data_IF_329021069752
#
_entry.id   IF_329021069752
#
_cell.length_a   1.000
_cell.length_b   1.000
_cell.length_c   1.000
_cell.angle_alpha   90.00
_cell.angle_beta   90.00
_cell.angle_gamma   90.00
#
_symmetry.space_group_name_H-M   'P 1'
#
loop_
_entity.id
_entity.type
_entity.pdbx_description
1 polymer ?
#
# COMPACT_ATOMS: atom_id res chain seq x y z
N UNK A 1 2.89 33.27 -28.70
CA UNK A 1 3.93 32.58 -28.38
C UNK A 1 3.16 31.08 -27.85
N UNK A 2 2.31 30.51 -28.11
CA UNK A 2 2.00 29.21 -27.32
C UNK A 2 3.48 28.18 -27.28
N UNK A 3 2.96 28.18 -25.90
CA UNK A 3 4.20 26.54 -25.32
C UNK A 3 3.42 25.72 -26.02
N UNK A 4 4.24 25.23 -27.04
CA UNK A 4 3.62 23.64 -27.16
C UNK A 4 3.79 22.52 -26.37
N UNK A 5 3.07 22.29 -26.14
CA UNK A 5 2.40 21.16 -25.16
C UNK A 5 3.59 19.80 -25.69
N UNK A 6 4.47 20.07 -25.30
CA UNK A 6 5.30 18.59 -25.01
C UNK A 6 4.51 17.27 -24.55
N UNK A 7 4.05 16.83 -25.69
CA UNK A 7 3.81 14.93 -25.64
C UNK A 7 4.56 14.74 -24.43
N UNK A 8 3.70 14.48 -22.62
CA UNK A 8 4.73 13.69 -21.91
C UNK A 8 4.21 12.35 -21.96
N UNK A 9 5.32 11.38 -22.49
CA UNK A 9 5.12 9.67 -22.66
C UNK A 9 5.32 9.62 -20.70
N UNK A 10 4.36 8.69 -20.76
CA UNK A 10 3.75 8.31 -19.26
C UNK A 10 5.35 6.80 -19.45
N UNK A 11 5.93 7.09 -18.26
CA UNK A 11 7.04 6.11 -17.95
C UNK A 11 7.25 5.29 -16.96
N UNK A 12 6.40 5.83 -15.66
CA UNK A 12 6.58 4.78 -14.76
C UNK A 12 4.83 4.57 -13.96
N UNK A 13 4.40 3.50 -13.85
CA UNK A 13 3.14 3.31 -13.16
C UNK A 13 3.72 2.81 -11.98
N UNK A 14 3.20 3.69 -10.59
CA UNK A 14 3.14 3.04 -9.03
C UNK A 14 1.58 2.42 -8.60
N UNK A 15 2.24 0.90 -8.42
CA UNK A 15 0.54 0.43 -7.82
C UNK A 15 0.98 -0.58 -6.94
N UNK A 16 -0.66 -0.34 -6.29
CA UNK A 16 -0.78 -1.18 -4.67
C UNK A 16 -1.08 -2.62 -5.33
N UNK A 17 -1.23 -3.04 -4.86
CA UNK A 17 -1.33 -4.84 -4.57
C UNK A 17 -2.50 -5.00 -4.34
N UNK A 18 -2.94 -5.08 -3.25
CA UNK A 18 -4.14 -5.99 -2.43
C UNK A 18 -5.44 -4.68 -2.46
N UNK A 19 -6.24 -5.19 -3.00
CA UNK A 19 -7.31 -4.14 -3.57
C UNK A 19 -7.31 -3.23 -4.68
N UNK A 20 -5.90 -3.22 -5.34
CA UNK A 20 -5.63 -2.27 -6.29
C UNK A 20 -5.59 -2.96 -7.98
N UNK A 21 -3.99 -4.06 -7.53
CA UNK A 21 -4.25 -4.37 -8.71
C UNK A 21 -4.25 -5.97 -8.44
N UNK A 22 -4.56 -6.86 -7.36
CA UNK A 22 -5.01 -7.85 -7.14
C UNK A 22 -6.81 -7.83 -6.84
N UNK A 23 -7.07 -9.11 -7.13
CA UNK A 23 -8.48 -9.06 -6.86
C UNK A 23 -9.18 -9.67 -6.00
N UNK A 24 -10.11 -9.88 -5.22
CA UNK A 24 -10.80 -10.41 -3.98
C UNK A 24 -9.64 -11.99 -3.88
N UNK A 25 -9.39 -12.29 -2.63
CA UNK A 25 -8.19 -13.44 -2.25
C UNK A 25 -6.74 -12.76 -2.66
N UNK A 26 -6.74 -11.86 -3.33
CA UNK A 26 -5.01 -11.88 -3.97
C UNK A 26 -4.96 -12.01 -4.78
N UNK A 27 -5.91 -12.62 -5.60
CA UNK A 27 -5.33 -12.55 -7.48
C UNK A 27 -5.50 -12.15 -8.30
N UNK A 28 -4.52 -12.55 -9.34
CA UNK A 28 -4.29 -11.17 -10.60
C UNK A 28 -5.11 -11.75 -11.33
N UNK A 29 -6.11 -12.80 -11.30
CA UNK A 29 -7.04 -13.32 -12.33
C UNK A 29 -8.54 -13.44 -11.49
N UNK A 30 -8.70 -12.56 -10.52
CA UNK A 30 -10.39 -12.53 -10.03
C UNK A 30 -11.05 -10.68 -10.04
N UNK A 31 -12.12 -10.74 -10.79
CA UNK A 31 -12.87 -9.31 -11.08
C UNK A 31 -13.52 -8.67 -9.49
N UNK A 32 -13.78 -7.63 -9.95
CA UNK A 32 -14.80 -6.95 -8.33
C UNK A 32 -15.53 -8.29 -8.20
N UNK A 33 -16.48 -8.77 -9.02
CA UNK A 33 -17.59 -9.75 -8.90
C UNK A 33 -17.18 -11.41 -8.05
N UNK A 34 -15.51 -11.53 -8.15
CA UNK A 34 -15.12 -12.61 -7.84
C UNK A 34 -14.97 -14.17 -8.60
N UNK A 35 -15.49 -13.48 -9.85
CA UNK A 35 -15.15 -13.96 -11.38
C UNK A 35 -13.77 -13.90 -11.95
N UNK A 36 -13.15 -14.85 -12.54
CA UNK A 36 -12.52 -14.57 -13.45
C UNK A 36 -12.30 -13.49 -14.38
N UNK A 37 -11.27 -12.70 -14.46
CA UNK A 37 -10.99 -11.76 -15.17
C UNK A 37 -9.50 -11.78 -15.92
N UNK A 38 -8.92 -10.89 -16.68
CA UNK A 38 -7.78 -10.78 -17.04
C UNK A 38 -7.31 -9.40 -17.53
N UNK A 39 -7.79 -8.52 -16.78
CA UNK A 39 -8.11 -6.99 -16.69
C UNK A 39 -6.91 -6.49 -16.03
N UNK A 40 -6.40 -7.40 -14.91
CA UNK A 40 -4.97 -6.89 -14.23
C UNK A 40 -3.90 -7.24 -15.12
N UNK A 41 -4.14 -8.22 -15.92
CA UNK A 41 -2.94 -9.02 -16.69
C UNK A 41 -2.90 -8.24 -18.31
N UNK A 42 -3.88 -7.19 -18.28
CA UNK A 42 -4.18 -6.30 -19.80
C UNK A 42 -3.51 -4.98 -19.28
N UNK A 43 -3.19 -4.91 -18.20
CA UNK A 43 -2.82 -3.40 -17.92
C UNK A 43 -1.37 -3.49 -17.62
N UNK A 44 -0.72 -4.84 -17.54
CA UNK A 44 0.48 -4.99 -17.34
C UNK A 44 0.77 -4.91 -18.80
N UNK A 45 0.20 -6.04 -19.86
CA UNK A 45 0.44 -6.04 -21.05
C UNK A 45 0.48 -4.55 -21.30
N UNK A 46 -0.67 -3.42 -21.31
CA UNK A 46 -0.05 -2.17 -22.05
C UNK A 46 0.91 -1.42 -21.23
N UNK A 47 1.08 -1.59 -20.49
CA UNK A 47 2.44 -1.37 -19.81
C UNK A 47 3.60 -1.13 -20.42
N UNK A 48 3.91 -2.84 -20.35
CA UNK A 48 4.97 -3.53 -21.36
C UNK A 48 5.03 -2.80 -23.00
N UNK A 49 4.03 -3.08 -23.22
CA UNK A 49 3.70 -2.46 -25.10
C UNK A 49 4.43 -1.15 -24.96
N UNK A 50 4.21 -0.31 -24.09
CA UNK A 50 4.56 1.05 -24.25
C UNK A 50 5.57 1.48 -23.12
N UNK A 51 6.12 0.52 -22.89
CA UNK A 51 7.70 1.10 -22.41
C UNK A 51 7.46 1.76 -21.08
N UNK A 52 6.62 1.48 -20.17
CA UNK A 52 6.11 2.06 -19.15
C UNK A 52 6.91 1.06 -17.75
N UNK A 53 7.78 1.50 -17.30
CA UNK A 53 8.04 0.86 -16.13
C UNK A 53 6.59 0.85 -14.55
N UNK A 54 6.53 -0.81 -14.26
CA UNK A 54 5.68 -0.78 -13.50
C UNK A 54 6.22 -0.86 -12.23
N UNK A 55 6.38 -0.09 -11.02
CA UNK A 55 6.78 -0.34 -9.44
C UNK A 55 5.62 -0.78 -8.66
N UNK A 56 5.29 -2.05 -7.95
CA UNK A 56 4.10 -2.59 -6.78
C UNK A 56 5.18 -1.80 -5.53
N UNK A 57 3.97 -0.72 -4.65
CA UNK A 57 3.76 0.07 -4.15
C UNK A 57 3.10 -0.24 -2.74
N UNK A 58 3.74 -1.90 -2.19
CA UNK A 58 2.83 -2.28 -0.79
C UNK A 58 2.70 -2.20 0.27
N UNK A 59 1.95 -2.75 1.23
CA UNK A 59 1.48 -3.26 2.96
C UNK A 59 2.54 -4.21 2.83
N UNK A 60 3.02 -5.05 2.07
CA UNK A 60 3.55 -7.07 2.19
C UNK A 60 4.90 -6.13 2.60
N UNK A 61 5.32 -7.49 2.73
CA UNK A 61 6.57 -7.67 3.32
C UNK A 61 7.66 -8.33 2.25
N UNK A 62 8.87 -7.83 2.07
CA UNK A 62 9.84 -8.06 1.17
C UNK A 62 9.56 -9.49 0.43
N UNK A 63 9.64 -10.40 0.81
CA UNK A 63 9.88 -11.80 1.04
C UNK A 63 8.53 -11.70 -0.30
N UNK A 64 7.22 -11.54 0.19
CA UNK A 64 6.43 -11.74 -0.29
C UNK A 64 6.24 -11.01 -1.94
N UNK A 65 6.77 -9.89 -1.88
CA UNK A 65 6.45 -8.51 -3.14
C UNK A 65 7.57 -9.01 -4.06
N UNK A 66 8.75 -9.61 -3.41
CA UNK A 66 9.40 -10.30 -4.33
C UNK A 66 9.13 -11.30 -5.35
N UNK A 67 8.79 -12.20 -4.92
CA UNK A 67 8.35 -13.58 -5.47
C UNK A 67 7.33 -12.85 -6.42
N UNK A 68 6.22 -11.82 -6.20
CA UNK A 68 4.97 -11.11 -7.25
C UNK A 68 6.11 -10.89 -8.45
N UNK A 69 7.35 -9.48 -7.96
CA UNK A 69 7.76 -9.22 -8.64
C UNK A 69 8.77 -9.71 -9.93
N UNK A 70 8.94 -10.68 -9.46
CA UNK A 70 9.87 -11.82 -10.36
C UNK A 70 9.02 -12.49 -11.26
N UNK A 71 7.66 -13.09 -10.78
CA UNK A 71 6.80 -13.51 -11.36
C UNK A 71 5.58 -13.02 -12.38
N UNK A 72 5.81 -11.82 -12.53
CA UNK A 72 5.61 -10.36 -13.05
C UNK A 72 6.71 -9.54 -14.09
N UNK A 73 7.96 -10.03 -13.71
CA UNK A 73 9.07 -9.95 -14.50
C UNK A 73 9.68 -8.00 -14.26
N UNK A 74 9.18 -7.57 -13.09
CA UNK A 74 9.47 -6.55 -12.20
C UNK A 74 10.53 -6.65 -11.68
N UNK A 75 11.98 -5.49 -11.51
CA UNK A 75 12.57 -4.99 -11.03
C UNK A 75 12.95 -4.18 -9.96
N UNK A 76 11.97 -3.51 -9.65
CA UNK A 76 11.45 -2.53 -8.92
C UNK A 76 9.88 -2.48 -7.83
N UNK A 77 10.39 -2.53 -6.62
CA UNK A 77 9.54 -2.54 -5.84
C UNK A 77 9.71 -1.85 -4.61
N UNK A 78 8.22 -1.87 -3.96
CA UNK A 78 8.42 -0.53 -2.53
C UNK A 78 7.58 -1.36 -1.63
N UNK A 79 8.16 -2.03 -0.57
CA UNK A 79 7.54 -2.68 0.52
C UNK A 79 7.37 -2.33 1.80
N UNK A 80 6.75 -3.22 2.45
CA UNK A 80 6.08 -1.97 4.28
C UNK A 80 6.21 -0.24 4.18
N UNK A 81 4.73 -0.54 3.22
CA UNK A 81 4.66 1.14 3.32
C UNK A 81 5.70 2.25 3.10
N UNK A 82 6.51 1.16 2.42
CA UNK A 82 7.14 2.30 1.72
C UNK A 82 8.78 2.13 2.92
N UNK A 83 9.35 1.44 3.27
CA UNK A 83 9.87 1.65 4.21
C UNK A 83 11.44 1.38 3.43
N UNK A 84 11.09 0.40 2.75
CA UNK A 84 11.88 -0.63 1.83
C UNK A 84 11.78 -0.22 -0.04
N UNK A 85 12.46 0.41 -0.33
CA UNK A 85 12.74 0.29 -1.90
C UNK A 85 13.83 -0.59 -2.58
N UNK A 86 12.94 -1.72 -3.26
CA UNK A 86 14.12 -2.70 -4.40
C UNK A 86 14.55 -1.79 -5.61
N UNK A 87 15.30 -0.69 -5.91
CA UNK A 87 15.41 -0.88 -7.69
C UNK A 87 16.88 -1.50 -8.19
N UNK A 88 16.62 -2.69 -9.37
CA UNK A 88 16.99 -3.50 -10.01
C UNK A 88 17.73 -4.45 -9.40
N UNK A 89 17.10 -4.71 -7.89
CA UNK A 89 17.79 -5.62 -7.01
C UNK A 89 18.37 -4.96 -5.91
N UNK A 90 18.82 -3.89 -5.86
CA UNK A 90 19.41 -3.57 -4.93
C UNK A 90 18.39 -2.71 -3.77
N UNK A 91 18.42 -2.90 -2.88
CA UNK A 91 18.13 -2.86 -1.42
C UNK A 91 18.17 -1.33 -1.04
N UNK A 92 16.84 -0.80 -1.09
CA UNK A 92 17.63 0.87 -0.16
C UNK A 92 16.32 1.13 1.02
N UNK A 93 17.22 1.28 2.47
CA UNK A 93 16.17 1.54 3.36
C UNK A 93 15.51 3.04 3.76
N UNK A 94 14.30 3.01 3.75
CA UNK A 94 13.51 4.61 3.56
C UNK A 94 12.84 5.16 4.97
N UNK A 95 13.80 4.24 6.22
CA UNK A 95 13.16 4.73 8.06
C UNK A 95 13.61 5.42 8.25
N UNK A 96 14.57 6.42 7.99
CA UNK A 96 14.98 7.78 8.82
C UNK A 96 15.74 7.26 9.34
N UNK A 97 16.94 6.41 8.63
CA UNK A 97 17.93 5.62 9.80
C UNK A 97 17.48 4.73 10.99
N UNK A 98 16.77 4.53 10.89
CA UNK A 98 16.38 2.94 12.02
C UNK A 98 16.52 2.01 10.35
N UNK A 99 17.44 1.52 10.92
CA UNK A 99 18.03 -0.20 9.79
C UNK A 99 18.37 -1.28 10.36
N UNK A 100 18.18 -2.12 9.84
CA UNK A 100 18.77 -3.73 10.41
C UNK A 100 20.31 -3.80 10.64
N UNK A 101 20.46 -4.16 11.74
CA UNK A 101 21.74 -4.17 12.59
C UNK A 101 22.16 -5.49 13.35
N UNK A 102 23.59 -5.84 13.08
CA UNK A 102 23.74 -7.24 13.96
C UNK A 102 23.04 -6.75 15.76
N UNK A 103 23.37 -5.69 16.06
CA UNK A 103 23.27 -5.44 17.47
C UNK A 103 22.16 -5.18 17.96
N UNK A 104 21.02 -4.98 17.05
CA UNK A 104 19.80 -4.45 17.39
C UNK A 104 18.66 -5.18 16.75
N UNK A 105 18.53 -5.67 15.74
CA UNK A 105 18.41 -6.66 15.41
C UNK A 105 17.30 -6.50 13.86
N UNK A 106 16.57 -6.64 13.84
CA UNK A 106 15.42 -6.37 12.24
C UNK A 106 15.00 -5.38 13.01
N UNK A 107 14.61 -4.68 12.09
CA UNK A 107 13.31 -3.18 12.64
C UNK A 107 12.06 -3.63 13.31
N UNK A 108 11.55 -4.48 13.41
CA UNK A 108 10.73 -5.11 13.79
C UNK A 108 10.94 -5.10 15.55
N UNK A 109 12.22 -5.88 15.47
CA UNK A 109 12.79 -6.30 16.67
C UNK A 109 13.01 -4.98 17.46
N UNK A 110 13.51 -3.93 16.64
CA UNK A 110 13.93 -2.46 17.21
C UNK A 110 12.44 -1.81 17.77
N UNK A 111 11.94 -2.14 16.76
CA UNK A 111 10.15 -1.31 17.39
C UNK A 111 9.42 -2.26 18.73
N UNK A 112 9.32 -3.24 18.57
CA UNK A 112 9.24 -4.41 19.74
C UNK A 112 9.71 -3.61 21.06
N UNK A 113 10.89 -3.77 20.89
CA UNK A 113 11.97 -3.29 22.01
C UNK A 113 11.42 -1.50 22.57
N UNK A 114 10.99 -0.72 21.78
CA UNK A 114 10.78 0.61 22.17
C UNK A 114 9.29 0.68 23.25
N UNK A 115 8.52 -0.75 23.47
CA UNK A 115 7.72 -0.62 24.08
C UNK A 115 6.28 -0.35 23.40
N UNK A 116 6.42 0.21 22.22
CA UNK A 116 5.40 1.36 21.39
C UNK A 116 4.28 0.31 21.03
N UNK A 117 4.47 -1.06 20.71
CA UNK A 117 3.16 -2.40 20.20
C UNK A 117 2.08 -2.43 21.26
N UNK A 118 2.97 -2.43 22.81
CA UNK A 118 2.18 -2.75 23.94
C UNK A 118 1.65 -1.43 24.64
N UNK A 119 2.05 -0.37 24.58
CA UNK A 119 1.43 0.85 24.48
C UNK A 119 -0.05 1.19 23.67
N UNK A 120 -0.09 0.80 22.53
CA UNK A 120 -1.07 1.05 21.31
C UNK A 120 -2.32 0.12 21.64
N UNK A 121 -1.88 -1.56 21.97
CA UNK A 121 -2.74 -2.55 22.30
C UNK A 121 -3.36 -1.76 23.87
N UNK A 122 -2.68 -1.40 25.09
CA UNK A 122 -3.39 -1.27 26.38
C UNK A 122 -4.32 -0.21 26.04
N UNK A 123 -4.17 0.71 25.21
CA UNK A 123 -4.47 2.09 25.22
C UNK A 123 -6.09 2.11 24.20
N UNK A 124 -6.42 1.14 23.19
CA UNK A 124 -7.17 0.49 22.92
C UNK A 124 -7.91 -0.85 23.00
N UNK A 125 -8.45 -1.30 23.87
CA UNK A 125 -8.62 -2.54 24.66
C UNK A 125 -10.14 -2.54 23.95
N UNK A 126 -10.26 -4.23 23.36
CA UNK A 126 -11.43 -4.51 22.47
C UNK A 126 -11.10 -3.80 21.18
N UNK A 127 -10.48 -3.24 20.46
CA UNK A 127 -11.00 -2.50 19.42
C UNK A 127 -9.85 -2.59 18.34
N UNK A 128 -9.04 -2.92 19.15
CA UNK A 128 -7.43 -3.23 18.25
C UNK A 128 -6.39 -4.35 18.71
N UNK A 129 -5.85 -5.20 18.07
CA UNK A 129 -5.16 -6.88 17.82
C UNK A 129 -4.16 -6.61 16.71
N UNK A 130 -3.39 -7.67 17.01
CA UNK A 130 -2.51 -8.18 15.92
C UNK A 130 -3.17 -8.33 14.91
N UNK A 131 -2.91 -8.38 13.42
CA UNK A 131 -3.61 -9.31 12.30
C UNK A 131 -2.52 -10.29 12.15
N UNK A 132 -3.17 -11.07 12.76
CA UNK A 132 -2.56 -12.38 12.84
C UNK A 132 -3.26 -13.43 11.59
N UNK A 133 -2.61 -14.04 11.04
CA UNK A 133 -1.00 -14.17 10.72
C UNK A 133 -0.73 -13.85 9.99
N UNK A 134 -0.82 -12.68 9.30
CA UNK A 134 -0.04 -11.32 8.51
C UNK A 134 1.37 -10.50 9.68
N UNK A 135 0.60 -10.62 11.01
CA UNK A 135 1.46 -9.97 11.69
C UNK A 135 2.89 -10.58 12.04
N UNK A 136 2.69 -11.66 11.57
CA UNK A 136 3.95 -13.18 11.79
C UNK A 136 5.33 -13.01 10.88
N UNK A 137 6.17 -12.80 11.26
CA UNK A 137 7.30 -13.09 10.61
C UNK A 137 8.06 -12.09 9.42
N UNK A 138 7.40 -10.90 10.15
CA UNK A 138 8.02 -9.59 9.49
C UNK A 138 9.28 -8.69 10.11
N UNK A 139 9.98 -7.84 8.76
CA UNK A 139 11.18 -7.68 8.92
C UNK A 139 11.31 -6.10 9.47
N UNK A 140 9.76 -5.56 9.43
CA UNK A 140 9.35 -4.18 9.92
C UNK A 140 8.33 -3.66 10.38
N UNK A 141 7.45 -3.97 10.02
CA UNK A 141 6.19 -3.16 10.62
C UNK A 141 5.58 -4.37 11.60
N UNK A 142 4.80 -3.75 12.61
CA UNK A 142 4.06 -4.27 13.28
C UNK A 142 2.99 -4.08 12.70
N UNK A 143 2.06 -5.39 12.48
CA UNK A 143 0.31 -5.37 11.77
C UNK A 143 -0.58 -5.70 12.54
N UNK A 144 -1.59 -4.62 13.05
CA UNK A 144 -2.65 -4.44 14.03
C UNK A 144 -3.91 -4.43 12.53
N UNK A 145 -4.97 -4.88 13.33
CA UNK A 145 -6.27 -4.87 12.89
C UNK A 145 -7.18 -4.56 14.12
N UNK A 146 -8.09 -3.41 13.53
CA UNK A 146 -9.05 -2.54 14.80
C UNK A 146 -10.20 -1.42 13.92
N UNK A 147 -10.63 -0.73 14.62
CA UNK A 147 -10.58 0.73 14.64
C UNK A 147 -10.77 1.93 15.46
N UNK A 148 -9.27 2.24 15.00
CA UNK A 148 -8.59 3.23 16.29
C UNK A 148 -8.10 4.66 15.40
N UNK A 149 -8.55 6.04 16.46
CA UNK A 149 -8.29 7.25 15.60
C UNK A 149 -6.76 7.31 15.09
N UNK A 150 -6.19 6.95 14.22
CA UNK A 150 -4.71 7.21 13.85
C UNK A 150 -4.33 8.49 14.67
N UNK A 151 -4.89 9.44 14.48
CA UNK A 151 -4.55 10.74 15.11
C UNK A 151 -4.07 11.03 16.67
N UNK A 152 -5.51 9.99 17.66
CA UNK A 152 -5.00 9.65 18.65
C UNK A 152 -3.71 8.93 19.21
N UNK A 153 -3.65 7.95 18.32
CA UNK A 153 -2.83 6.47 18.28
C UNK A 153 -1.40 7.59 18.00
N UNK A 154 -0.91 8.32 17.29
CA UNK A 154 0.26 9.00 16.89
C UNK A 154 0.30 10.13 17.93
N UNK A 155 -0.78 10.44 18.59
CA UNK A 155 0.16 11.39 20.05
C UNK A 155 0.03 11.44 21.02
N UNK A 156 -0.35 9.55 21.14
CA UNK A 156 0.04 9.05 22.30
C UNK A 156 1.48 8.40 22.02
N UNK A 157 1.77 8.08 21.15
CA UNK A 157 3.38 7.77 20.33
C UNK A 157 4.33 8.62 20.52
N UNK A 158 3.83 10.07 20.41
CA UNK A 158 4.80 11.26 20.76
C UNK A 158 4.95 11.56 21.97
N UNK A 159 3.49 11.73 22.97
CA UNK A 159 3.87 11.76 24.34
C UNK A 159 4.44 10.71 25.03
N UNK A 160 4.86 9.53 24.22
CA UNK A 160 6.03 8.44 24.79
C UNK A 160 7.54 9.07 24.40
N UNK A 161 7.48 10.02 23.79
CA UNK A 161 8.98 9.93 23.41
C UNK A 161 9.23 8.91 21.88
N UNK A 162 7.83 8.43 21.38
CA UNK A 162 8.25 7.67 20.82
C UNK A 162 7.70 7.78 18.58
N UNK A 163 8.06 9.16 18.90
CA UNK A 163 8.16 10.05 17.40
C UNK A 163 8.50 10.10 15.78
N UNK A 164 9.98 9.11 16.56
CA UNK A 164 10.49 7.74 15.20
C UNK A 164 9.29 6.96 14.45
N UNK A 165 8.33 7.12 15.26
CA UNK A 165 6.78 6.06 14.96
C UNK A 165 5.98 6.35 14.62
N UNK A 166 5.23 6.07 13.65
CA UNK A 166 4.35 6.05 13.58
C UNK A 166 2.90 4.88 13.01
N UNK A 167 1.81 5.52 13.43
CA UNK A 167 0.37 3.97 13.31
C UNK A 167 0.05 4.84 11.57
N UNK A 168 -0.01 3.77 10.56
CA UNK A 168 -0.93 4.34 9.44
C UNK A 168 -2.04 3.13 9.61
N UNK A 169 -2.97 3.99 8.76
CA UNK A 169 -4.46 2.78 8.42
C UNK A 169 -4.00 3.12 6.61
N UNK A 170 -4.19 1.35 6.54
CA UNK A 170 -4.00 1.16 5.14
C UNK A 170 -5.22 0.21 4.77
N UNK A 171 -6.08 0.77 4.93
CA UNK A 171 -7.83 0.69 4.55
C UNK A 171 -8.53 -0.18 5.28
N UNK A 172 -9.94 -0.30 4.74
CA UNK A 172 -10.99 -1.09 5.09
C UNK A 172 -10.48 -2.45 4.51
N UNK A 173 -10.80 -3.79 5.77
CA UNK A 173 -11.47 -4.96 5.20
C UNK A 173 -12.59 -5.59 5.36
N UNK A 174 -12.85 -6.32 4.78
CA UNK A 174 -14.29 -7.08 4.51
C UNK A 174 -14.08 -7.93 5.96
N UNK A 175 -14.60 -8.17 7.17
CA UNK A 175 -14.80 -8.95 8.21
C UNK A 175 -15.17 -10.55 7.85
N UNK A 176 -15.21 -10.64 6.73
CA UNK A 176 -15.21 -12.07 5.70
C UNK A 176 -14.47 -12.41 4.85
N UNK A 177 -13.62 -11.88 4.84
CA UNK A 177 -12.35 -11.86 4.05
C UNK A 177 -10.99 -12.04 4.36
N UNK A 178 -10.99 -13.59 5.24
CA UNK A 178 -9.93 -14.10 5.61
C UNK A 178 -10.64 -15.36 4.17
N UNK A 179 -8.74 -15.25 3.39
CA UNK A 179 -9.27 -16.18 2.18
C UNK A 179 -9.78 -17.50 2.64
N UNK A 180 -10.70 -18.36 2.39
CA UNK A 180 -11.28 -19.52 2.72
C UNK A 180 -9.64 -21.03 2.45
N UNK A 181 -8.88 -20.54 2.21
CA UNK A 181 -8.18 -21.39 1.12
C UNK A 181 -6.61 -21.52 2.17
N UNK A 182 -6.46 -20.80 2.98
CA UNK A 182 -5.33 -20.12 4.09
C UNK A 182 -5.42 -21.11 5.74
N UNK A 183 -6.27 -22.13 5.98
CA UNK A 183 -6.69 -22.14 7.16
C UNK A 183 -5.35 -22.60 7.91
N UNK A 184 -4.45 -21.96 8.23
CA UNK A 184 -3.67 -22.26 9.33
C UNK A 184 -4.28 -22.59 10.39
N UNK A 185 -4.12 -24.36 10.80
CA UNK A 185 -5.17 -24.10 12.36
C UNK A 185 -4.59 -22.90 13.41
N UNK A 186 -5.20 -22.03 14.06
CA UNK A 186 -4.48 -21.92 15.16
C UNK A 186 -5.12 -22.58 15.77
N UNK A 187 -4.18 -23.19 17.08
CA UNK A 187 -4.25 -23.59 18.25
C UNK A 187 -5.47 -22.87 19.17
N UNK A 188 -6.42 -23.80 19.65
CA UNK A 188 -7.69 -22.94 20.17
C UNK A 188 -8.48 -21.77 19.76
N UNK A 189 -9.74 -22.21 19.36
CA UNK A 189 -10.31 -21.05 19.87
C UNK A 189 -10.99 -20.21 18.83
N UNK A 190 -12.61 -20.43 18.34
CA UNK A 190 -13.42 -19.44 17.79
C UNK A 190 -12.67 -18.80 16.23
N UNK A 191 -13.27 -19.14 15.39
CA UNK A 191 -12.98 -17.65 14.34
C UNK A 191 -13.52 -16.31 14.15
N UNK A 192 -13.22 -16.30 15.63
CA UNK A 192 -14.25 -14.47 15.93
C UNK A 192 -12.55 -13.92 16.00
N UNK A 193 -12.90 -12.62 15.80
CA UNK A 193 -11.45 -11.91 16.09
C UNK A 193 -11.66 -11.17 17.38
N UNK A 194 -10.72 -11.04 18.17
CA UNK A 194 -11.19 -10.42 19.73
C UNK A 194 -11.69 -8.90 19.63
N UNK A 195 -11.87 -8.40 18.70
CA UNK A 195 -12.21 -6.77 19.13
C UNK A 195 -13.74 -7.19 18.21
N UNK A 196 -14.61 -5.93 18.94
CA UNK A 196 -15.95 -5.50 18.77
C UNK A 196 -15.89 -3.85 18.27
N UNK A 197 -15.86 -4.07 16.48
CA UNK A 197 -15.88 -3.07 16.13
C UNK A 197 -16.83 -3.01 15.06
N UNK A 198 -17.52 -1.89 14.37
CA UNK A 198 -18.39 -1.60 13.43
C UNK A 198 -17.60 -1.91 11.58
N UNK A 199 -16.14 -1.87 11.77
CA UNK A 199 -15.57 -1.79 10.83
C UNK A 199 -14.13 -2.04 11.46
N UNK A 200 -13.29 -2.85 10.09
CA UNK A 200 -12.23 -3.56 10.61
C UNK A 200 -11.27 -2.39 9.54
N UNK A 201 -10.36 -2.03 10.06
CA UNK A 201 -8.99 -1.17 9.22
C UNK A 201 -7.51 -2.28 9.73
N UNK A 202 -6.78 -2.44 8.72
CA UNK A 202 -5.51 -2.63 8.86
C UNK A 202 -4.53 -1.28 9.25
N UNK A 203 -3.78 -1.67 10.10
CA UNK A 203 -2.93 -0.50 10.51
C UNK A 203 -1.43 -1.09 10.97
N UNK A 204 -0.28 -0.31 10.01
CA UNK A 204 1.05 -0.44 10.15
C UNK A 204 1.63 0.17 11.09
N UNK A 205 2.33 -0.50 11.78
CA UNK A 205 3.24 0.94 13.20
C UNK A 205 4.48 0.38 12.56
N UNK A 206 5.01 1.87 11.50
CA UNK A 206 6.52 1.72 11.41
C UNK A 206 7.48 3.20 11.17
N UNK A 207 8.74 2.84 10.97
CA UNK A 207 9.32 4.38 10.98
C UNK A 207 8.63 5.19 10.79
N UNK A 208 8.22 6.94 11.35
CA UNK A 208 8.03 8.15 10.88
C UNK A 208 8.15 8.54 9.11
N UNK A 209 9.48 7.95 9.13
CA UNK A 209 10.43 8.77 8.17
C UNK A 209 9.96 7.77 6.44
N UNK A 210 9.13 6.61 6.47
CA UNK A 210 8.40 5.98 5.30
C UNK A 210 7.01 6.25 5.52
N UNK A 211 7.03 5.98 4.00
CA UNK A 211 5.89 6.11 3.20
C UNK A 211 5.93 5.73 1.98
N UNK A 212 4.89 5.59 1.43
CA UNK A 212 4.31 4.89 -0.08
C UNK A 212 5.01 6.23 -0.92
N UNK A 213 4.70 7.45 -0.71
CA UNK A 213 4.77 8.53 -1.42
C UNK A 213 6.22 9.49 -1.38
N UNK A 214 6.79 8.70 -0.29
CA UNK A 214 8.77 8.97 -0.18
C UNK A 214 9.10 8.10 -1.13
N UNK A 215 8.75 6.99 -1.29
CA UNK A 215 9.53 5.54 -1.54
C UNK A 215 9.24 5.93 -3.11
N UNK A 216 8.31 6.45 -3.53
CA UNK A 216 7.83 6.85 -5.09
C UNK A 216 8.67 7.86 -5.35
N UNK A 217 8.73 8.85 -4.73
CA UNK A 217 9.64 10.11 -4.69
C UNK A 217 11.06 9.65 -5.47
N UNK A 218 11.53 9.08 -3.99
CA UNK A 218 12.94 8.20 -4.21
C UNK A 218 12.95 7.49 -5.70
N UNK A 219 12.37 6.88 -5.83
CA UNK A 219 12.40 5.82 -7.03
C UNK A 219 12.48 6.45 -8.60
N UNK A 220 11.58 7.72 -8.52
CA UNK A 220 11.59 8.86 -9.88
C UNK A 220 12.80 9.89 -9.45
N UNK A 221 13.33 10.10 -8.35
CA UNK A 221 14.43 10.44 -8.31
C UNK A 221 16.10 9.99 -8.60
N UNK A 222 15.81 8.46 -8.78
CA UNK A 222 16.93 7.05 -8.96
C UNK A 222 16.76 7.29 -10.78
N UNK A 223 15.34 7.29 -10.91
CA UNK A 223 15.41 6.73 -12.45
C UNK A 223 14.94 8.27 -13.45
N UNK A 224 15.01 9.47 -12.72
CA UNK A 224 15.27 10.49 -13.26
C UNK A 224 14.25 11.21 -13.96
N UNK A 225 12.72 10.37 -13.67
CA UNK A 225 11.38 10.36 -14.03
C UNK A 225 11.10 12.10 -13.68
N UNK A 226 9.93 12.66 -14.20
CA UNK A 226 9.73 13.86 -13.97
C UNK A 226 8.13 12.91 -13.28
N UNK A 227 7.76 14.30 -12.89
CA UNK A 227 6.16 14.01 -11.94
C UNK A 227 5.11 13.42 -13.24
N UNK A 228 5.13 14.62 -14.14
CA UNK A 228 4.00 14.41 -15.14
C UNK A 228 4.34 13.20 -15.80
N UNK A 229 5.89 12.29 -15.76
CA UNK A 229 5.70 11.44 -16.76
C UNK A 229 5.54 10.28 -15.62
N UNK A 230 4.75 9.97 -14.50
CA UNK A 230 4.88 8.91 -13.68
C UNK A 230 2.66 9.23 -13.37
N UNK A 231 2.15 7.83 -13.58
CA UNK A 231 1.14 7.81 -12.84
C UNK A 231 1.10 6.42 -11.06
N UNK A 232 0.08 6.46 -10.70
CA UNK A 232 -0.21 5.66 -9.74
C UNK A 232 -1.62 5.43 -9.36
N UNK A 233 -1.68 4.26 -8.96
CA UNK A 233 -2.41 3.58 -8.68
C UNK A 233 -2.53 3.27 -7.42
N UNK A 234 -3.99 3.30 -6.09
CA UNK A 234 -4.53 2.50 -4.81
C UNK A 234 -6.01 2.70 -4.60
N UNK A 235 -6.05 1.93 -3.42
CA UNK A 235 -7.33 2.20 -2.58
C UNK A 235 -7.76 2.58 -1.52
N UNK A 236 -6.53 3.20 -0.85
CA UNK A 236 -6.36 3.42 0.40
C UNK A 236 -6.38 4.58 0.46
N UNK A 237 -6.11 5.14 1.83
CA UNK A 237 -5.91 6.76 2.27
C UNK A 237 -4.26 6.72 1.94
N UNK A 238 -3.76 5.63 2.45
CA UNK A 238 -2.02 6.26 2.32
C UNK A 238 -1.38 5.82 0.90
N UNK A 239 -2.11 5.30 0.04
CA UNK A 239 -1.74 5.05 -1.38
C UNK A 239 -1.78 6.71 -2.40
N UNK A 240 -3.24 7.52 -1.85
CA UNK A 240 -3.58 9.44 -2.28
C UNK A 240 -2.69 9.98 -1.47
N UNK A 241 -1.60 9.61 -0.69
CA UNK A 241 -0.54 10.61 -0.61
C UNK A 241 0.15 10.62 -1.61
N UNK A 242 0.49 9.41 -2.56
CA UNK A 242 1.02 9.71 -3.97
C UNK A 242 0.63 10.86 -4.84
N UNK A 243 -0.94 11.21 -4.68
CA UNK A 243 -1.25 12.09 -5.31
C UNK A 243 -0.30 13.69 -5.76
N UNK A 244 0.96 13.69 -4.44
CA UNK A 244 1.49 14.93 -4.18
C UNK A 244 2.31 14.74 -4.72
N UNK A 245 3.02 13.88 -5.70
CA UNK A 245 4.59 13.49 -6.10
C UNK A 245 4.43 12.90 -7.52
N UNK A 246 3.10 12.12 -7.78
CA UNK A 246 2.92 11.58 -9.74
C UNK A 246 2.47 12.86 -9.85
N UNK A 247 2.17 12.80 -11.17
CA UNK A 247 1.10 13.30 -12.33
C UNK A 247 -0.51 13.67 -11.91
N UNK A 248 -0.79 12.12 -12.10
CA UNK A 248 -2.06 11.88 -11.90
C UNK A 248 -1.87 10.67 -10.93
N UNK A 249 -3.03 10.36 -9.61
CA UNK A 249 -3.31 9.62 -9.02
C UNK A 249 -4.78 9.14 -8.89
N UNK A 250 -4.84 7.46 -9.65
CA UNK A 250 -6.29 6.72 -9.69
C UNK A 250 -6.67 6.08 -8.23
N UNK A 251 -7.79 6.86 -7.87
CA UNK A 251 -8.13 5.73 -6.89
C UNK A 251 -9.38 5.05 -7.10
N UNK A 252 -9.26 3.05 -7.11
CA UNK A 252 -10.21 2.53 -7.24
C UNK A 252 -11.16 2.60 -6.85
N UNK A 253 -12.47 2.58 -7.84
CA UNK A 253 -14.24 2.42 -7.59
C UNK A 253 -14.20 1.53 -6.10
N UNK A 254 -13.72 0.80 -5.96
CA UNK A 254 -14.16 -0.56 -4.86
C UNK A 254 -13.32 0.05 -3.32
N UNK A 255 -12.45 1.36 -3.72
CA UNK A 255 -12.42 1.97 -2.35
C UNK A 255 -13.33 2.98 -1.47
N UNK A 256 -14.37 3.11 -2.30
CA UNK A 256 -15.54 4.02 -1.89
C UNK A 256 -16.30 3.14 -1.58
N UNK A 257 -16.61 2.35 -2.03
CA UNK A 257 -17.64 0.89 -1.80
C UNK A 257 -17.01 0.39 -0.08
N UNK A 258 -15.87 0.26 0.17
CA UNK A 258 -15.27 0.11 1.29
C UNK A 258 -15.31 0.88 2.56
N UNK A 259 -14.98 1.90 2.26
CA UNK A 259 -14.83 3.43 3.14
C UNK A 259 -15.36 4.43 2.42
N UNK A 260 -16.68 4.82 2.15
CA UNK A 260 -17.34 6.18 1.97
C UNK A 260 -17.04 7.36 2.25
N UNK A 261 -16.15 6.98 3.79
CA UNK A 261 -15.59 8.64 3.80
C UNK A 261 -14.31 9.38 3.37
N UNK A 262 -14.02 8.12 2.45
CA UNK A 262 -12.90 8.88 1.09
C UNK A 262 -13.79 9.68 0.54
N UNK A 263 -14.43 10.06 0.16
CA UNK A 263 -15.53 10.52 -0.81
C UNK A 263 -15.21 12.58 -0.22
N UNK A 264 -15.18 12.14 0.92
CA UNK A 264 -14.88 13.97 1.46
C UNK A 264 -13.31 14.18 1.18
N UNK A 265 -12.55 13.21 1.11
CA UNK A 265 -11.12 13.50 1.45
C UNK A 265 -10.60 13.78 -0.19
N UNK A 266 -11.37 13.32 -0.68
CA UNK A 266 -11.21 12.70 -2.33
C UNK A 266 -11.55 14.75 -2.90
N UNK A 267 -12.64 14.97 -2.58
CA UNK A 267 -13.16 16.28 -3.12
C UNK A 267 -12.69 17.53 -2.85
N UNK A 268 -11.59 17.90 -3.48
CA UNK A 268 -10.65 18.97 -3.78
C UNK A 268 -9.37 18.50 -3.71
N UNK A 269 -9.09 17.22 -4.02
CA UNK A 269 -7.53 17.15 -3.92
C UNK A 269 -6.80 17.02 -5.60
N UNK A 270 -6.03 17.81 -6.23
CA UNK A 270 -6.49 18.04 -7.45
C UNK A 270 -5.48 16.67 -8.18
N UNK A 271 -5.66 16.37 -9.16
CA UNK A 271 -4.61 15.18 -9.60
C UNK A 271 -5.19 14.37 -8.87
N UNK A 272 -6.35 13.74 -8.08
CA UNK A 272 -7.00 12.25 -7.83
C UNK A 272 -8.41 12.55 -8.57
N UNK A 273 -8.30 11.07 -9.64
CA UNK A 273 -9.43 10.55 -10.26
C UNK A 273 -9.85 9.25 -9.42
N UNK A 274 -11.07 8.92 -9.91
CA UNK A 274 -11.57 7.71 -9.59
C UNK A 274 -12.05 7.39 -10.67
N UNK A 275 -11.83 5.80 -10.70
CA UNK A 275 -11.82 4.74 -11.96
C UNK A 275 -13.47 4.19 -11.83
N UNK A 276 -13.82 3.89 -12.70
CA UNK A 276 -15.31 3.31 -12.87
C UNK A 276 -15.56 2.29 -12.85
N UNK A 277 -14.30 1.22 -12.50
CA UNK A 277 -14.12 -0.30 -12.09
C UNK A 277 -13.18 -0.03 -10.94
N UNK A 278 -13.41 -1.65 -10.34
CA UNK A 278 -12.51 -1.57 -8.90
C UNK A 278 -11.22 -2.57 -9.62
N UNK A 279 -10.57 -2.87 -9.00
CA UNK A 279 -9.49 -4.32 -8.65
C UNK A 279 -8.84 -3.52 -10.21
N UNK A 280 -8.35 -5.04 -10.49
CA UNK A 280 -7.54 -4.96 -12.18
C UNK A 280 -8.19 -4.48 -13.31
N UNK A 281 -9.27 -4.12 -13.25
CA UNK A 281 -10.43 -3.12 -14.41
C UNK A 281 -10.08 -2.17 -14.26
N UNK A 282 -10.05 -1.18 -12.73
CA UNK A 282 -9.56 -0.62 -12.90
C UNK A 282 -8.70 0.32 -13.14
N UNK A 283 -7.54 -0.39 -12.69
CA UNK A 283 -6.12 -0.50 -13.58
C UNK A 283 -5.78 -0.47 -14.65
N UNK A 284 -6.44 -1.18 -15.25
CA UNK A 284 -6.71 -1.35 -16.61
C UNK A 284 -6.93 0.02 -17.44
N UNK A 285 -8.24 0.28 -17.12
CA UNK A 285 -8.97 2.10 -17.26
C UNK A 285 -8.05 3.09 -16.86
N UNK A 286 -7.54 2.79 -15.74
CA UNK A 286 -6.09 4.20 -15.59
C UNK A 286 -5.06 4.06 -16.52
N UNK A 287 -4.67 3.22 -16.66
CA UNK A 287 -3.14 2.69 -18.19
C UNK A 287 -3.42 3.38 -18.92
N UNK A 288 -5.12 2.72 -19.51
CA UNK A 288 -5.33 2.92 -21.21
C UNK A 288 -5.55 4.02 -21.00
N UNK A 289 -6.30 5.13 -20.17
CA UNK A 289 -6.90 6.13 -20.54
C UNK A 289 -5.55 7.51 -19.82
N UNK A 290 -4.58 6.95 -19.08
CA UNK A 290 -3.26 7.95 -19.01
C UNK A 290 -2.37 7.69 -20.07
N UNK A 291 -2.14 6.91 -20.96
CA UNK A 291 -1.55 6.27 -22.65
C UNK A 291 -2.14 7.21 -23.52
N UNK A 292 -3.53 7.19 -23.78
CA UNK A 292 -4.12 7.84 -24.29
C UNK A 292 -4.26 9.63 -24.29
N UNK A 293 -4.27 9.95 -23.11
CA UNK A 293 -3.64 11.00 -22.71
C UNK A 293 -2.43 11.67 -23.15
N UNK A 294 -1.33 10.96 -23.28
CA UNK A 294 0.12 10.78 -22.76
C UNK A 294 0.56 11.10 -24.63
N UNK A 295 -0.44 10.94 -25.44
CA UNK A 295 -0.02 11.30 -26.29
C UNK A 295 -0.10 12.78 -27.74
#
# INVERSE_FOLDING_TARGET
MGAGSVARVLRALYVDLDGTLLGPGGSLFRGSDGGFSLDASRALQACARADVEVVMATGRMQPGVDQIARLLGQRSYIFDLGCGLVLDGELEWLTGGVVPSESDGLIFDQIAASGAPALLLDAFPGRFEYHTPWSIGREVSHVFRGLVPVGEANALLERAGLDWLRLVDNGAISAHGAPSSHRVPVASGTGAWGIDVERVHVYHLIPAGASKARAIARHMQNRGYLREECTACGDSREDMEAADVVGSFWLMANALERDPTLAAEIAGRPGVRITSEGFGAGVYEAVVTTLAESR
#
